data_IF_853593522888
#
_entry.id   IF_853593522888
#
_cell.length_a   1.000
_cell.length_b   1.000
_cell.length_c   1.000
_cell.angle_alpha   90.00
_cell.angle_beta   90.00
_cell.angle_gamma   90.00
#
_symmetry.space_group_name_H-M   'P 1'
#
loop_
_entity.id
_entity.type
_entity.pdbx_description
1 polymer ?
#
# COMPACT_ATOMS: atom_id res chain seq x y z
N UNK A 1 -18.25 -2.17 -1.81
CA UNK A 1 -19.57 -1.02 -2.66
C UNK A 1 -19.61 -1.06 -3.63
N UNK A 2 -20.49 -1.86 -3.80
CA UNK A 2 -21.01 -2.74 -5.40
C UNK A 2 -21.41 -1.06 -5.73
N UNK A 3 -20.39 -1.11 -7.09
CA UNK A 3 -20.37 0.05 -8.55
C UNK A 3 -21.92 0.09 -8.85
N UNK A 4 -22.23 1.06 -8.66
CA UNK A 4 -23.56 1.57 -9.76
C UNK A 4 -23.98 1.16 -11.02
N UNK A 5 -24.72 0.51 -11.36
CA UNK A 5 -24.83 -0.23 -12.96
C UNK A 5 -25.54 0.97 -13.39
N UNK A 6 -25.09 1.09 -14.86
CA UNK A 6 -25.87 2.11 -15.75
C UNK A 6 -27.49 1.39 -16.18
N UNK A 7 -28.01 1.63 -17.24
CA UNK A 7 -29.31 1.32 -17.82
C UNK A 7 -28.94 0.33 -18.82
N UNK A 8 -27.78 0.41 -19.26
CA UNK A 8 -27.37 -0.90 -19.86
C UNK A 8 -26.98 -2.43 -19.07
N UNK A 9 -26.98 -1.78 -17.62
CA UNK A 9 -26.48 -3.45 -16.85
C UNK A 9 -24.92 -3.24 -16.59
N UNK A 10 -24.19 -2.29 -17.36
CA UNK A 10 -22.56 -2.29 -16.88
C UNK A 10 -22.48 -1.27 -16.14
N UNK A 11 -21.39 -1.44 -15.51
CA UNK A 11 -20.79 -0.37 -14.58
C UNK A 11 -20.19 0.82 -15.43
N UNK A 12 -19.63 2.03 -15.60
CA UNK A 12 -18.92 2.50 -16.51
C UNK A 12 -17.23 2.47 -15.75
N UNK A 13 -16.35 2.47 -16.44
CA UNK A 13 -14.94 1.40 -16.17
C UNK A 13 -14.35 2.90 -14.99
N UNK A 14 -14.65 3.91 -15.16
CA UNK A 14 -14.17 4.70 -15.00
C UNK A 14 -14.36 5.40 -13.54
N UNK A 15 -15.44 4.84 -13.23
CA UNK A 15 -16.01 5.11 -11.68
C UNK A 15 -15.40 4.75 -10.60
N UNK A 16 -15.10 5.57 -9.71
CA UNK A 16 -13.87 5.92 -8.28
C UNK A 16 -12.84 5.77 -9.21
N UNK A 17 -11.83 6.23 -10.30
CA UNK A 17 -10.80 6.36 -10.49
C UNK A 17 -10.27 7.49 -10.60
N UNK A 18 -11.18 8.84 -10.86
CA UNK A 18 -10.80 9.85 -11.30
C UNK A 18 -11.06 11.01 -9.76
N UNK A 19 -10.69 11.93 -9.96
CA UNK A 19 -10.22 12.77 -8.30
C UNK A 19 -10.16 14.39 -9.09
N UNK A 20 -11.08 15.19 -7.92
CA UNK A 20 -10.85 16.16 -8.54
C UNK A 20 -9.41 16.93 -8.17
N UNK A 21 -9.10 18.10 -8.69
CA UNK A 21 -7.74 18.18 -8.20
C UNK A 21 -7.54 18.90 -6.88
N UNK A 22 -8.35 19.87 -7.10
CA UNK A 22 -8.68 21.18 -6.22
C UNK A 22 -9.07 20.53 -4.35
N UNK A 23 -9.37 19.39 -4.15
CA UNK A 23 -9.89 18.92 -3.16
C UNK A 23 -9.63 17.51 -2.69
N UNK A 24 -9.35 16.81 -3.85
CA UNK A 24 -9.20 15.24 -3.78
C UNK A 24 -9.86 14.57 -3.53
N UNK A 25 -11.44 15.06 -3.54
CA UNK A 25 -12.65 14.36 -3.83
C UNK A 25 -12.55 13.40 -5.38
N UNK A 26 -13.67 12.22 -4.93
CA UNK A 26 -13.81 11.39 -6.20
C UNK A 26 -14.88 11.82 -6.83
N UNK A 27 -14.35 12.21 -8.52
CA UNK A 27 -15.69 12.80 -9.75
C UNK A 27 -16.77 11.56 -9.58
N UNK A 28 -17.80 11.92 -10.25
CA UNK A 28 -18.97 11.11 -10.21
C UNK A 28 -19.46 11.19 -11.88
N UNK A 29 -19.54 10.36 -12.13
CA UNK A 29 -20.42 10.12 -13.53
C UNK A 29 -21.55 10.66 -14.03
N UNK A 30 -22.30 11.32 -12.64
CA UNK A 30 -23.56 12.38 -12.51
C UNK A 30 -23.44 13.49 -12.36
N UNK A 31 -24.27 14.07 -12.31
CA UNK A 31 -24.12 15.86 -11.25
C UNK A 31 -25.06 15.31 -9.99
N UNK A 32 -24.42 15.11 -9.30
CA UNK A 32 -25.05 14.99 -8.09
C UNK A 32 -25.08 16.70 -7.05
N UNK A 33 -26.56 17.53 -7.09
CA UNK A 33 -26.26 18.84 -6.22
C UNK A 33 -25.71 18.88 -4.74
N UNK A 34 -25.28 19.86 -4.22
CA UNK A 34 -24.57 20.06 -3.53
C UNK A 34 -23.35 19.69 -3.00
N UNK A 35 -22.19 20.36 -3.72
CA UNK A 35 -20.42 20.03 -3.17
C UNK A 35 -19.82 21.48 -3.37
N UNK A 36 -18.95 21.48 -2.17
CA UNK A 36 -18.34 22.77 -1.35
C UNK A 36 -17.51 22.88 -3.01
N UNK A 37 -17.04 22.03 -3.71
CA UNK A 37 -16.89 22.53 -5.30
C UNK A 37 -17.57 22.48 -6.44
N UNK A 38 -17.83 23.42 -7.32
CA UNK A 38 -18.29 23.25 -8.37
C UNK A 38 -17.84 22.25 -9.45
N UNK A 39 -17.26 21.73 -10.03
CA UNK A 39 -16.92 20.18 -10.75
C UNK A 39 -16.30 19.30 -9.86
N UNK A 40 -17.61 18.44 -9.15
CA UNK A 40 -17.69 16.81 -8.39
C UNK A 40 -18.06 16.13 -9.88
N UNK A 41 -18.19 16.38 -11.09
CA UNK A 41 -18.59 15.52 -12.13
C UNK A 41 -17.72 15.96 -13.13
N UNK A 42 -17.76 14.57 -14.07
CA UNK A 42 -17.71 14.39 -15.37
C UNK A 42 -18.02 13.75 -16.00
N UNK A 43 -17.94 14.04 -17.23
CA UNK A 43 -18.91 12.83 -18.44
C UNK A 43 -18.17 12.35 -18.78
N UNK A 44 -18.70 10.51 -18.89
CA UNK A 44 -17.54 9.71 -19.53
C UNK A 44 -17.26 10.18 -21.14
N UNK A 45 -17.90 10.45 -22.02
CA UNK A 45 -17.48 11.25 -22.91
C UNK A 45 -16.11 12.13 -22.92
N UNK A 46 -16.28 13.14 -21.87
CA UNK A 46 -15.10 14.20 -21.89
C UNK A 46 -13.70 13.52 -21.79
N UNK A 47 -14.13 12.53 -19.80
CA UNK A 47 -12.89 11.77 -19.82
C UNK A 47 -12.48 10.90 -20.69
N UNK A 48 -13.08 9.95 -21.11
CA UNK A 48 -12.67 8.97 -22.27
C UNK A 48 -11.21 10.05 -23.12
N UNK A 49 -12.29 11.11 -23.82
CA UNK A 49 -11.28 12.05 -24.74
C UNK A 49 -10.05 12.43 -24.25
N UNK A 50 -10.20 13.08 -23.21
CA UNK A 50 -9.04 13.43 -22.36
C UNK A 50 -7.97 12.05 -21.77
N UNK A 51 -8.52 11.28 -21.67
CA UNK A 51 -7.99 9.98 -21.51
C UNK A 51 -7.01 9.03 -22.89
N UNK A 52 -7.79 9.23 -23.93
CA UNK A 52 -7.68 8.89 -25.36
C UNK A 52 -6.48 9.94 -25.72
N UNK A 53 -6.16 11.16 -25.21
CA UNK A 53 -5.49 12.29 -26.27
C UNK A 53 -4.43 12.00 -25.01
N UNK A 54 -4.50 12.06 -23.79
CA UNK A 54 -3.21 11.99 -23.03
C UNK A 54 -1.95 10.84 -23.70
N UNK A 55 -3.20 9.68 -23.67
CA UNK A 55 -2.60 7.85 -24.24
C UNK A 55 -1.90 8.27 -25.58
N UNK A 56 -2.68 9.08 -26.52
CA UNK A 56 -2.05 9.33 -28.00
C UNK A 56 -0.92 10.33 -27.43
N UNK A 57 -0.38 11.59 -26.90
CA UNK A 57 0.10 12.14 -26.94
C UNK A 57 1.86 11.75 -25.94
N UNK A 58 1.44 10.56 -25.12
CA UNK A 58 2.35 9.98 -24.32
C UNK A 58 3.04 8.98 -25.48
N UNK A 59 1.67 8.24 -26.36
CA UNK A 59 2.47 7.19 -27.11
C UNK A 59 3.56 7.65 -28.32
N UNK A 60 2.75 8.98 -28.56
CA UNK A 60 3.87 9.90 -29.52
C UNK A 60 5.06 10.33 -29.45
N UNK A 61 4.74 10.69 -27.88
CA UNK A 61 6.56 11.16 -27.26
C UNK A 61 7.67 9.69 -27.19
N UNK A 62 7.07 8.55 -26.52
CA UNK A 62 7.34 7.92 -26.59
C UNK A 62 8.21 7.10 -27.75
N UNK A 63 7.52 7.16 -29.08
CA UNK A 63 8.29 6.56 -30.17
C UNK A 63 8.78 8.13 -30.86
N UNK A 64 8.35 9.32 -30.58
CA UNK A 64 9.45 10.13 -31.07
C UNK A 64 11.21 10.31 -30.45
N UNK A 65 10.92 10.55 -29.40
CA UNK A 65 11.73 10.41 -28.24
C UNK A 65 11.94 9.53 -27.23
N UNK A 66 12.71 8.43 -28.05
CA UNK A 66 12.65 7.22 -26.83
C UNK A 66 13.77 7.08 -26.14
N UNK A 67 14.64 7.96 -26.11
CA UNK A 67 16.20 7.89 -24.99
C UNK A 67 15.51 9.21 -23.70
N UNK A 68 14.55 9.78 -24.23
CA UNK A 68 14.23 10.88 -23.24
C UNK A 68 13.15 9.98 -22.54
N UNK A 69 12.23 9.14 -23.13
CA UNK A 69 11.25 8.62 -22.53
C UNK A 69 11.51 7.57 -21.37
N UNK A 70 12.23 6.81 -21.94
CA UNK A 70 13.17 6.05 -21.38
C UNK A 70 14.46 6.04 -20.15
N UNK A 71 15.02 7.28 -20.17
CA UNK A 71 15.39 8.52 -18.58
C UNK A 71 14.20 8.72 -18.22
N UNK A 72 13.01 8.88 -18.45
CA UNK A 72 12.62 9.63 -17.38
C UNK A 72 11.67 8.34 -16.53
N UNK A 73 11.60 7.23 -17.39
CA UNK A 73 10.80 6.03 -17.22
C UNK A 73 11.90 5.40 -15.75
N UNK A 74 13.08 5.64 -16.15
CA UNK A 74 14.05 4.65 -15.69
C UNK A 74 14.37 5.91 -13.85
N UNK A 75 14.17 6.91 -14.00
CA UNK A 75 14.34 7.71 -13.07
C UNK A 75 12.99 7.93 -11.89
N UNK A 76 11.52 8.14 -12.55
CA UNK A 76 10.57 7.66 -11.87
C UNK A 76 10.74 6.11 -11.22
N UNK A 77 10.71 5.35 -12.15
CA UNK A 77 11.52 3.74 -11.94
C UNK A 77 11.99 3.68 -9.89
N UNK A 78 13.50 4.52 -10.60
CA UNK A 78 14.38 4.17 -9.94
C UNK A 78 13.66 5.20 -8.23
N UNK A 79 13.12 6.14 -7.90
CA UNK A 79 12.37 6.39 -6.68
C UNK A 79 11.54 5.55 -6.50
N UNK A 80 10.75 4.80 -7.02
CA UNK A 80 9.72 4.03 -7.09
C UNK A 80 10.39 2.78 -6.66
N UNK A 81 11.29 2.58 -6.63
CA UNK A 81 12.22 1.23 -6.04
C UNK A 81 13.38 1.49 -4.82
N UNK A 82 14.08 2.73 -4.91
CA UNK A 82 14.46 3.57 -3.61
C UNK A 82 13.40 3.58 -2.60
N UNK A 83 12.17 4.01 -2.54
CA UNK A 83 11.38 3.98 -1.58
C UNK A 83 10.71 2.94 -0.65
N UNK A 84 10.63 1.93 -2.38
CA UNK A 84 10.32 0.22 -1.90
C UNK A 84 11.68 -0.35 -1.00
N UNK A 85 12.66 -0.08 -1.25
CA UNK A 85 14.22 -0.62 -0.85
C UNK A 85 14.39 -0.16 0.59
N UNK A 86 14.08 1.47 0.86
CA UNK A 86 14.03 2.21 2.52
C UNK A 86 12.70 1.46 3.04
N UNK A 87 11.36 1.74 2.60
CA UNK A 87 10.64 0.71 3.13
C UNK A 87 10.83 -0.48 3.53
N UNK A 88 11.06 -1.51 3.14
CA UNK A 88 11.16 -3.13 3.38
C UNK A 88 12.86 -3.13 4.62
N UNK A 89 13.82 -2.27 4.43
CA UNK A 89 15.05 -1.75 5.35
C UNK A 89 14.42 -1.21 6.52
N UNK A 90 13.59 -0.71 6.78
CA UNK A 90 12.65 0.04 7.63
C UNK A 90 11.70 -1.16 8.61
N UNK A 91 11.37 -1.84 7.70
CA UNK A 91 10.09 -3.47 8.23
C UNK A 91 11.43 -4.25 8.68
N UNK A 92 12.22 -4.56 8.42
CA UNK A 92 13.44 -5.61 8.70
C UNK A 92 14.22 -5.04 9.80
N UNK A 93 14.28 -3.84 9.54
CA UNK A 93 14.93 -3.08 11.21
C UNK A 93 13.99 -3.72 12.23
N UNK A 94 12.98 -2.57 12.25
CA UNK A 94 11.73 -3.01 13.18
C UNK A 94 11.60 -4.17 13.82
N UNK A 95 11.54 -5.65 13.25
CA UNK A 95 11.45 -6.78 13.25
C UNK A 95 12.63 -6.98 14.10
N UNK A 96 13.64 -6.86 13.43
CA UNK A 96 14.63 -7.21 14.27
C UNK A 96 14.67 -6.98 15.87
N UNK A 97 14.72 -5.50 15.85
CA UNK A 97 14.60 -4.85 16.66
C UNK A 97 13.79 -5.73 17.92
N UNK A 98 11.99 -6.11 17.55
CA UNK A 98 10.74 -6.84 18.16
C UNK A 98 11.55 -8.05 18.51
N UNK A 99 12.12 -9.29 17.61
CA UNK A 99 13.15 -10.41 18.28
C UNK A 99 14.05 -9.77 18.99
N UNK A 100 14.97 -8.80 19.10
CA UNK A 100 15.75 -8.63 20.48
C UNK A 100 14.85 -8.81 21.63
N UNK A 101 13.76 -7.80 21.53
CA UNK A 101 13.20 -7.65 22.83
C UNK A 101 12.69 -8.79 23.12
N UNK A 102 11.72 -9.94 22.33
CA UNK A 102 11.33 -11.15 22.85
C UNK A 102 12.48 -11.98 23.14
N UNK A 103 13.92 -11.96 22.73
CA UNK A 103 14.95 -12.86 23.38
C UNK A 103 15.10 -12.75 24.71
N UNK A 104 14.89 -11.13 25.10
CA UNK A 104 15.23 -10.43 26.68
C UNK A 104 14.21 -10.83 27.64
N UNK A 105 12.80 -10.95 27.01
CA UNK A 105 11.79 -11.63 27.88
C UNK A 105 12.09 -13.07 27.45
N UNK A 106 12.03 -13.82 26.80
CA UNK A 106 12.39 -15.28 27.13
C UNK A 106 13.24 -15.75 27.81
N UNK A 107 14.22 -15.05 28.08
CA UNK A 107 15.52 -14.90 29.17
C UNK A 107 15.15 -14.93 30.09
N UNK A 108 14.28 -13.27 30.86
CA UNK A 108 13.39 -13.20 31.70
C UNK A 108 12.62 -14.04 32.38
N UNK A 109 11.99 -14.72 31.40
CA UNK A 109 10.74 -16.05 31.70
C UNK A 109 11.60 -16.97 32.30
N UNK A 110 12.47 -17.41 31.75
CA UNK A 110 13.58 -18.93 31.80
C UNK A 110 14.08 -18.56 33.23
N UNK A 111 14.47 -17.10 33.84
CA UNK A 111 14.72 -16.98 35.21
C UNK A 111 13.81 -17.36 36.41
N UNK A 112 12.39 -16.17 35.45
CA UNK A 112 11.40 -16.57 36.82
C UNK A 112 10.96 -17.91 37.03
N UNK A 113 11.39 -18.85 35.92
CA UNK A 113 10.54 -19.92 36.08
C UNK A 113 11.65 -20.64 36.97
N UNK A 114 12.84 -20.72 36.67
CA UNK A 114 14.30 -21.41 37.56
C UNK A 114 14.31 -20.81 38.82
N UNK A 115 13.73 -19.53 39.49
CA UNK A 115 13.22 -19.34 40.55
C UNK A 115 11.74 -19.83 41.15
N UNK A 116 11.45 -20.54 40.67
CA UNK A 116 9.87 -21.07 41.19
C UNK A 116 9.15 -19.88 41.59
N UNK A 117 9.41 -18.51 40.75
CA UNK A 117 8.19 -17.33 40.55
C UNK A 117 7.03 -17.88 39.57
N UNK A 118 7.58 -18.45 38.77
CA UNK A 118 6.32 -18.58 37.79
C UNK A 118 6.03 -20.15 37.80
N UNK A 119 4.69 -20.56 37.52
CA UNK A 119 3.94 -21.75 37.31
C UNK A 119 4.74 -22.08 36.25
N UNK A 120 4.89 -23.51 35.55
CA UNK A 120 5.26 -24.44 34.82
C UNK A 120 4.34 -23.78 33.51
N UNK A 121 2.50 -24.17 33.46
CA UNK A 121 1.56 -24.06 32.87
C UNK A 121 1.84 -22.34 32.63
N UNK A 122 2.45 -21.49 33.20
CA UNK A 122 2.30 -20.15 32.76
C UNK A 122 3.74 -19.53 31.93
N UNK A 123 4.54 -20.31 32.47
CA UNK A 123 5.79 -20.77 31.58
C UNK A 123 5.74 -20.82 30.11
N UNK A 124 5.08 -22.01 29.74
CA UNK A 124 4.82 -22.50 28.55
C UNK A 124 3.80 -21.71 27.22
N UNK A 125 2.92 -21.35 28.06
CA UNK A 125 1.79 -20.60 27.86
C UNK A 125 2.83 -19.10 27.15
N UNK A 126 3.36 -18.48 28.28
CA UNK A 126 4.56 -17.52 27.63
C UNK A 126 5.19 -17.31 26.58
N UNK A 127 6.73 -18.56 26.71
CA UNK A 127 7.34 -18.81 26.33
C UNK A 127 6.60 -19.14 24.72
N UNK A 128 5.54 -19.99 24.65
CA UNK A 128 5.16 -20.42 23.32
C UNK A 128 4.38 -19.58 22.70
N UNK A 129 4.21 -18.04 23.32
CA UNK A 129 3.84 -17.09 22.93
C UNK A 129 5.08 -16.38 22.34
N UNK A 130 5.71 -15.98 22.64
CA UNK A 130 7.11 -15.34 21.97
C UNK A 130 7.95 -15.59 21.20
N UNK A 131 8.18 -17.35 21.33
CA UNK A 131 8.50 -18.24 20.15
C UNK A 131 7.41 -18.15 18.71
N UNK A 132 6.63 -18.08 19.00
CA UNK A 132 5.50 -18.33 17.94
C UNK A 132 5.84 -16.71 17.20
N UNK A 133 5.62 -15.41 18.05
CA UNK A 133 5.98 -14.38 17.29
C UNK A 133 6.86 -14.49 16.35
N UNK A 134 8.31 -15.05 17.32
CA UNK A 134 9.54 -15.02 16.51
C UNK A 134 9.41 -15.02 14.99
N UNK A 135 9.27 -16.84 15.39
CA UNK A 135 8.75 -17.16 14.14
C UNK A 135 8.52 -16.54 12.64
N UNK A 136 7.07 -15.91 13.47
CA UNK A 136 6.47 -15.00 12.31
C UNK A 136 7.19 -13.86 11.37
N UNK A 137 8.11 -13.40 12.45
CA UNK A 137 8.92 -11.83 12.32
C UNK A 137 10.10 -12.25 11.28
N UNK A 138 10.42 -13.37 11.78
CA UNK A 138 11.68 -14.03 11.16
C UNK A 138 11.13 -14.51 9.63
N UNK A 139 10.44 -15.11 9.44
CA UNK A 139 9.66 -15.29 8.26
C UNK A 139 9.36 -13.82 7.42
N UNK A 140 9.05 -13.43 8.32
CA UNK A 140 8.44 -11.42 7.45
C UNK A 140 9.58 -11.17 7.08
N UNK A 141 11.17 -11.49 7.89
CA UNK A 141 11.80 -10.58 7.60
C UNK A 141 12.78 -11.44 6.43
N UNK A 142 12.41 -12.64 6.14
CA UNK A 142 13.29 -13.41 4.99
C UNK A 142 12.44 -13.16 3.65
N UNK A 143 11.11 -13.04 3.75
CA UNK A 143 10.20 -12.61 2.60
C UNK A 143 10.01 -11.10 1.97
N UNK A 144 10.78 -10.15 2.58
CA UNK A 144 11.60 -8.85 2.30
C UNK A 144 12.58 -8.78 2.07
#
# INVERSE_FOLDING_TARGET
MKRRTDTIGEANPLTGLLFCSDCGSRLFNHRRGEAECSIHFIGSMTANALILEAIKRTSGFAKNNEADFMKLLREESAIKQADAAKSHRRQIAKNKKRIAELDSLLRKTYEDFAAERLTEKRFEQLSGGYESEQAELEKQTAEL
#
